data_IF_843793952445
#
_entry.id   IF_843793952445
#
_cell.length_a   1.000
_cell.length_b   1.000
_cell.length_c   1.000
_cell.angle_alpha   90.00
_cell.angle_beta   90.00
_cell.angle_gamma   90.00
#
_symmetry.space_group_name_H-M   'P 1'
#
loop_
_entity.id
_entity.type
_entity.pdbx_description
1 polymer ?
#
# COMPACT_ATOMS: atom_id res chain seq x y z
N UNK A 1 -21.63 14.91 18.28
CA UNK A 1 -20.26 14.52 18.03
C UNK A 1 -20.01 14.29 16.59
N UNK A 2 -19.22 15.33 16.36
CA UNK A 2 -18.46 15.64 15.21
C UNK A 2 -17.13 15.22 15.38
N UNK A 3 -17.02 13.64 14.67
CA UNK A 3 -15.32 13.44 14.95
C UNK A 3 -14.88 13.75 14.02
N UNK A 4 -14.49 14.58 14.29
CA UNK A 4 -12.89 15.23 14.19
C UNK A 4 -11.75 14.25 13.85
N UNK A 5 -12.08 13.92 12.27
CA UNK A 5 -11.28 13.06 11.18
C UNK A 5 -9.55 13.43 11.41
N UNK A 6 -9.25 13.35 12.54
CA UNK A 6 -7.45 13.50 12.93
C UNK A 6 -6.69 12.52 12.15
N UNK A 7 -7.19 11.99 11.28
CA UNK A 7 -6.33 11.15 10.24
C UNK A 7 -6.99 10.03 9.70
N UNK A 8 -5.70 9.64 8.96
CA UNK A 8 -6.62 8.11 8.83
C UNK A 8 -5.23 7.07 7.97
N UNK A 9 -5.25 5.93 7.74
CA UNK A 9 -4.27 5.14 7.66
C UNK A 9 -4.75 4.27 5.75
N UNK A 10 -4.07 4.39 5.13
CA UNK A 10 -4.44 3.38 4.04
C UNK A 10 -3.26 2.30 3.23
N UNK A 11 -3.78 1.85 3.24
CA UNK A 11 -3.20 0.25 2.43
C UNK A 11 -2.46 0.96 1.18
N UNK A 12 -1.43 0.01 0.69
CA UNK A 12 -0.90 0.23 -0.81
C UNK A 12 -1.08 -0.39 -1.79
N UNK A 13 -2.13 -0.52 -2.63
CA UNK A 13 -2.70 -1.29 -3.30
C UNK A 13 -1.34 -1.75 -4.55
N UNK A 14 -0.76 -0.55 -5.03
CA UNK A 14 0.03 -0.48 -5.96
C UNK A 14 1.64 -1.54 -5.92
N UNK A 15 1.92 -1.03 -4.60
CA UNK A 15 2.68 -2.45 -4.13
C UNK A 15 2.50 -3.71 -3.66
N UNK A 16 1.49 -3.87 -3.36
CA UNK A 16 0.34 -4.94 -3.36
C UNK A 16 0.68 -6.04 -4.52
N UNK A 17 0.23 -5.04 -5.88
CA UNK A 17 -0.08 -5.53 -6.95
C UNK A 17 1.47 -6.04 -8.00
N UNK A 18 2.06 -5.36 -7.60
CA UNK A 18 3.61 -5.30 -7.91
C UNK A 18 4.25 -6.52 -7.56
N UNK A 19 4.29 -6.67 -5.96
CA UNK A 19 4.57 -8.21 -5.30
C UNK A 19 4.17 -9.24 -5.64
N UNK A 20 2.95 -8.60 -5.65
CA UNK A 20 2.05 -10.16 -6.10
C UNK A 20 3.00 -10.98 -7.47
N UNK A 21 2.64 -9.82 -8.50
CA UNK A 21 3.64 -10.40 -10.03
C UNK A 21 5.50 -10.92 -9.89
N UNK A 22 5.83 -9.58 -8.93
CA UNK A 22 6.92 -10.32 -8.66
C UNK A 22 7.62 -11.70 -8.06
N UNK A 23 6.64 -11.98 -6.71
CA UNK A 23 6.61 -13.61 -6.13
C UNK A 23 5.94 -14.59 -6.98
N UNK A 24 4.89 -14.06 -8.46
CA UNK A 24 4.64 -15.34 -9.07
C UNK A 24 5.35 -15.74 -10.27
N UNK A 25 6.68 -14.57 -10.42
CA UNK A 25 7.74 -14.39 -11.59
C UNK A 25 8.62 -15.35 -10.92
N UNK A 26 8.67 -15.16 -9.70
CA UNK A 26 10.01 -15.86 -8.68
C UNK A 26 9.20 -17.45 -8.29
N UNK A 27 8.49 -17.31 -8.33
CA UNK A 27 7.61 -19.08 -8.20
C UNK A 27 7.79 -19.68 -9.39
N UNK A 28 7.51 -19.62 -10.72
CA UNK A 28 7.77 -19.92 -12.22
C UNK A 28 9.44 -20.63 -12.06
N UNK A 29 10.42 -19.37 -11.92
CA UNK A 29 11.69 -19.98 -11.57
C UNK A 29 12.37 -20.77 -10.20
N UNK A 30 11.53 -21.23 -9.67
CA UNK A 30 11.51 -22.29 -8.62
C UNK A 30 12.13 -21.82 -7.25
N UNK A 31 12.11 -20.42 -7.30
CA UNK A 31 13.34 -19.74 -6.41
C UNK A 31 12.44 -19.63 -4.90
N UNK A 32 13.39 -19.52 -3.69
CA UNK A 32 12.57 -19.93 -2.44
C UNK A 32 12.09 -18.18 -2.59
N UNK A 33 10.60 -18.14 -1.85
CA UNK A 33 10.07 -17.41 -1.75
C UNK A 33 9.69 -17.02 0.08
N UNK A 34 9.72 -15.41 0.26
CA UNK A 34 9.11 -15.26 1.88
C UNK A 34 7.92 -15.94 2.07
N UNK A 35 7.34 -16.03 3.29
CA UNK A 35 6.11 -16.46 3.46
C UNK A 35 5.28 -15.19 3.44
N UNK A 36 5.23 -14.05 4.46
CA UNK A 36 4.97 -12.86 3.92
C UNK A 36 5.90 -12.02 3.31
N UNK A 37 5.11 -11.13 2.73
CA UNK A 37 5.51 -9.82 2.03
C UNK A 37 4.94 -8.84 2.66
N UNK A 38 5.88 -7.74 3.63
CA UNK A 38 4.70 -6.47 3.89
C UNK A 38 4.95 -5.22 2.79
N UNK A 39 3.96 -4.62 2.19
CA UNK A 39 3.86 -4.27 1.76
C UNK A 39 3.75 -2.66 1.81
N UNK A 40 3.65 -1.87 3.66
CA UNK A 40 3.78 -0.85 4.07
C UNK A 40 1.67 -0.52 4.12
N UNK A 41 2.13 1.09 4.78
CA UNK A 41 1.21 1.57 4.48
C UNK A 41 1.20 2.95 4.51
N UNK A 42 0.40 4.19 4.61
CA UNK A 42 0.38 5.58 5.30
C UNK A 42 -0.46 6.50 5.40
N UNK A 43 0.18 6.88 6.56
CA UNK A 43 -0.85 7.73 7.48
C UNK A 43 -1.13 9.33 7.20
N UNK A 44 -2.44 9.67 6.47
CA UNK A 44 -2.46 11.23 6.29
C UNK A 44 -3.56 11.52 7.27
N UNK A 45 -3.51 13.45 7.30
CA UNK A 45 -4.67 14.13 7.74
C UNK A 45 -4.94 15.01 6.80
N UNK A 46 -5.36 16.57 7.29
CA UNK A 46 -5.91 17.05 6.28
C UNK A 46 -4.43 18.05 5.92
N UNK A 47 -3.55 17.63 6.26
CA UNK A 47 -2.00 18.70 5.91
C UNK A 47 -1.43 17.82 4.86
N UNK A 48 -1.50 17.11 4.82
CA UNK A 48 -0.94 16.12 3.81
C UNK A 48 -1.58 15.14 3.26
N UNK A 49 -2.94 15.16 2.83
CA UNK A 49 -4.24 14.38 1.90
C UNK A 49 -4.00 14.48 0.51
N UNK A 50 -3.26 15.47 0.21
CA UNK A 50 -3.04 16.37 -1.16
C UNK A 50 -1.13 15.65 -1.49
N UNK A 51 -0.84 15.58 -0.84
CA UNK A 51 0.60 14.66 -1.19
C UNK A 51 0.02 13.91 -2.47
N UNK A 52 1.17 13.77 -3.14
CA UNK A 52 1.30 12.94 -4.24
C UNK A 52 1.06 11.01 -4.30
N UNK A 53 1.85 11.19 -3.00
CA UNK A 53 2.07 9.63 -2.63
C UNK A 53 0.80 9.16 -2.26
N UNK A 54 0.62 9.58 -1.26
CA UNK A 54 -1.07 9.48 -0.75
C UNK A 54 -2.55 9.76 -1.86
N UNK A 55 -2.42 10.61 -2.51
CA UNK A 55 -2.71 10.55 -3.85
C UNK A 55 -3.46 9.84 -4.48
N UNK A 56 -1.87 9.05 -4.88
CA UNK A 56 -1.88 7.81 -5.75
C UNK A 56 -2.35 6.59 -5.18
N UNK A 57 -2.74 6.17 -3.80
CA UNK A 57 -3.10 5.27 -2.92
C UNK A 57 -5.07 4.86 -3.23
N UNK A 58 -5.47 5.77 -2.85
CA UNK A 58 -6.57 6.07 -3.58
C UNK A 58 -7.03 5.49 -4.93
N UNK A 59 -7.50 4.33 -4.78
CA UNK A 59 -8.33 3.91 -6.47
C UNK A 59 -9.15 4.81 -6.70
N UNK A 60 -9.24 5.66 -7.79
CA UNK A 60 -10.13 6.38 -8.38
C UNK A 60 -10.83 5.62 -9.42
#
# INVERSE_FOLDING_TARGET
MTASRSGAITQNPGAIGRQVVRASVAAIKRKRLPEVIETGHYGYDRRNIDDPRIRSVPYR
#
